data_IF_273214128322
#
_entry.id   IF_273214128322
#
_cell.length_a   1.000
_cell.length_b   1.000
_cell.length_c   1.000
_cell.angle_alpha   90.00
_cell.angle_beta   90.00
_cell.angle_gamma   90.00
#
_symmetry.space_group_name_H-M   'P 1'
#
loop_
_entity.id
_entity.type
_entity.pdbx_description
1 polymer ?
#
# COMPACT_ATOMS: atom_id res chain seq x y z
N UNK A 1 -22.70 -11.62 -14.02
CA UNK A 1 -21.70 -11.56 -13.43
C UNK A 1 -20.87 -11.09 -11.94
N UNK A 2 -21.75 -9.88 -11.65
CA UNK A 2 -21.12 -9.26 -10.36
C UNK A 2 -21.93 -9.02 -9.03
N UNK A 3 -23.35 -9.36 -9.57
CA UNK A 3 -24.86 -8.94 -8.90
C UNK A 3 -24.77 -9.58 -7.20
N UNK A 4 -23.85 -10.59 -6.64
CA UNK A 4 -24.05 -11.08 -5.52
C UNK A 4 -22.64 -11.33 -4.73
N UNK A 5 -21.54 -10.42 -5.02
CA UNK A 5 -20.32 -10.21 -4.08
C UNK A 5 -20.93 -8.71 -3.26
N UNK A 6 -20.20 -9.23 -1.90
CA UNK A 6 -20.62 -8.05 -0.97
C UNK A 6 -19.53 -6.76 -0.94
N UNK A 7 -18.45 -7.31 -1.34
CA UNK A 7 -17.47 -5.99 -1.08
C UNK A 7 -16.57 -6.46 -2.31
N UNK A 8 -16.14 -5.66 -3.11
CA UNK A 8 -15.45 -5.95 -4.25
C UNK A 8 -14.06 -4.93 -3.82
N UNK A 9 -12.71 -5.59 -3.45
CA UNK A 9 -11.29 -4.88 -3.43
C UNK A 9 -11.21 -4.76 -5.10
N UNK A 10 -10.89 -2.93 -6.25
CA UNK A 10 -10.76 -3.31 -7.25
C UNK A 10 -9.87 -4.04 -7.81
N UNK A 11 -8.77 -4.36 -7.06
CA UNK A 11 -8.02 -5.08 -7.76
C UNK A 11 -7.96 -6.17 -8.22
N UNK A 12 -8.82 -6.95 -7.12
CA UNK A 12 -9.41 -8.76 -7.02
C UNK A 12 -10.40 -8.52 -7.60
N UNK A 13 -10.98 -7.59 -8.23
CA UNK A 13 -12.05 -7.40 -9.40
C UNK A 13 -11.53 -7.67 -10.81
N UNK A 14 -10.39 -7.01 -11.41
CA UNK A 14 -9.31 -6.87 -12.16
C UNK A 14 -8.86 -8.64 -12.83
N UNK A 15 -8.13 -8.81 -11.57
CA UNK A 15 -7.66 -10.55 -11.45
C UNK A 15 -8.89 -11.08 -11.46
N UNK A 16 -9.59 -10.99 -11.00
CA UNK A 16 -11.08 -12.14 -11.81
C UNK A 16 -11.85 -12.18 -13.39
N UNK A 17 -11.60 -10.52 -13.46
CA UNK A 17 -12.41 -10.60 -15.11
C UNK A 17 -11.36 -11.04 -15.85
N UNK A 18 -9.74 -10.99 -15.70
CA UNK A 18 -8.99 -11.39 -16.29
C UNK A 18 -8.88 -13.12 -16.27
N UNK A 19 -9.06 -13.90 -15.29
CA UNK A 19 -9.31 -15.06 -15.26
C UNK A 19 -10.13 -15.62 -16.04
N UNK A 20 -11.78 -14.80 -15.98
CA UNK A 20 -13.07 -15.22 -17.14
C UNK A 20 -11.95 -14.99 -18.55
N UNK A 21 -10.95 -14.97 -19.28
CA UNK A 21 -11.01 -14.20 -20.16
C UNK A 21 -11.32 -12.83 -20.53
N UNK A 22 -11.80 -12.02 -20.13
CA UNK A 22 -11.64 -10.62 -20.23
C UNK A 22 -10.49 -10.03 -19.68
N UNK A 23 -9.34 -9.73 -21.24
CA UNK A 23 -8.68 -9.62 -21.17
C UNK A 23 -8.29 -7.92 -21.88
N UNK A 24 -8.83 -7.63 -22.21
CA UNK A 24 -9.43 -6.20 -22.81
C UNK A 24 -9.63 -4.99 -22.00
N UNK A 25 -9.38 -4.07 -21.50
CA UNK A 25 -9.65 -2.74 -20.49
C UNK A 25 -8.99 -1.79 -21.65
N UNK A 26 -9.99 -0.67 -21.82
CA UNK A 26 -10.18 0.64 -21.98
C UNK A 26 -9.82 1.84 -20.97
N UNK A 27 -8.79 2.91 -20.85
CA UNK A 27 -8.33 3.57 -20.39
C UNK A 27 -9.36 4.83 -20.79
N UNK A 28 -10.35 5.30 -20.17
CA UNK A 28 -11.44 6.36 -20.14
C UNK A 28 -10.80 7.63 -19.35
N UNK A 29 -10.23 8.58 -20.43
CA UNK A 29 -9.51 9.98 -19.81
C UNK A 29 -10.24 10.48 -18.79
N UNK A 30 -11.28 11.00 -19.42
CA UNK A 30 -12.39 12.05 -18.57
C UNK A 30 -13.50 11.20 -17.55
N UNK A 31 -13.08 9.56 -17.26
CA UNK A 31 -13.83 9.15 -16.11
C UNK A 31 -13.33 9.38 -14.78
N UNK A 32 -14.19 10.77 -14.57
CA UNK A 32 -13.35 11.67 -13.16
C UNK A 32 -13.38 10.80 -11.63
N UNK A 33 -12.61 9.95 -11.57
CA UNK A 33 -12.95 9.53 -9.78
C UNK A 33 -12.35 10.63 -9.20
N UNK A 34 -13.29 10.94 -7.97
CA UNK A 34 -13.39 12.01 -7.32
C UNK A 34 -12.75 11.13 -5.52
N UNK A 35 -10.97 11.04 -5.65
CA UNK A 35 -11.04 10.26 -4.21
C UNK A 35 -10.35 11.30 -3.19
N UNK A 36 -11.04 10.94 -1.71
CA UNK A 36 -11.09 11.88 -0.97
C UNK A 36 -9.49 11.58 -0.47
N UNK A 37 -8.90 12.33 -0.69
CA UNK A 37 -7.14 12.55 -0.07
C UNK A 37 -7.55 12.87 1.33
N UNK A 38 -6.09 12.27 2.34
CA UNK A 38 -6.22 13.10 3.83
C UNK A 38 -5.79 14.35 3.93
N UNK A 39 -6.65 14.80 4.36
CA UNK A 39 -6.43 16.40 4.71
C UNK A 39 -5.07 17.10 5.56
N UNK A 40 -4.20 15.74 6.32
CA UNK A 40 -3.59 15.92 7.84
C UNK A 40 -3.02 14.68 7.26
N UNK A 41 -1.68 14.98 8.35
CA UNK A 41 -0.78 13.97 8.07
C UNK A 41 -0.98 12.72 9.23
N UNK A 42 -1.69 13.26 10.47
CA UNK A 42 -2.14 12.21 11.48
C UNK A 42 -3.36 11.78 10.60
N UNK A 43 -4.12 12.58 9.96
CA UNK A 43 -5.61 11.91 9.51
C UNK A 43 -4.57 10.97 8.16
N UNK A 44 -3.84 10.50 7.21
CA UNK A 44 -3.07 9.77 6.92
C UNK A 44 -2.33 9.08 7.70
N UNK A 45 -1.71 8.83 8.81
CA UNK A 45 -1.31 7.96 9.66
C UNK A 45 -2.32 7.02 10.17
N UNK A 46 -3.48 7.62 10.58
CA UNK A 46 -4.89 6.93 11.07
C UNK A 46 -5.36 5.97 9.86
N UNK A 47 -5.47 6.38 8.50
CA UNK A 47 -6.11 5.41 7.53
C UNK A 47 -4.85 4.65 7.01
N UNK A 48 -3.61 4.41 7.26
CA UNK A 48 -2.80 3.64 6.58
C UNK A 48 -2.85 2.51 7.70
N UNK A 49 -2.91 2.85 9.12
CA UNK A 49 -3.31 1.76 10.49
C UNK A 49 -4.84 1.36 10.08
N UNK A 50 -5.63 2.18 9.65
CA UNK A 50 -6.75 1.24 9.52
C UNK A 50 -7.06 0.33 8.25
N UNK A 51 -6.22 0.54 7.24
CA UNK A 51 -6.08 0.17 6.26
C UNK A 51 -5.35 -1.37 6.46
N UNK A 52 -4.20 -1.05 6.80
CA UNK A 52 -3.73 -2.68 7.57
C UNK A 52 -4.63 -3.39 7.69
N UNK A 53 -5.11 -3.01 9.25
CA UNK A 53 -5.79 -4.01 10.26
C UNK A 53 -7.11 -4.13 9.41
N UNK A 54 -8.15 -2.86 8.96
CA UNK A 54 -9.27 -3.70 8.32
C UNK A 54 -9.69 -4.16 6.99
N UNK A 55 -8.76 -3.36 6.16
CA UNK A 55 -8.79 -3.77 4.98
C UNK A 55 -7.85 -5.05 4.24
N UNK A 56 -6.03 -5.02 4.83
CA UNK A 56 -5.74 -5.61 4.03
C UNK A 56 -5.79 -7.09 5.09
N UNK A 57 -5.45 -7.02 6.51
CA UNK A 57 -5.17 -8.26 7.12
C UNK A 57 -6.63 -8.87 7.48
N UNK A 58 -7.54 -7.93 7.43
CA UNK A 58 -8.91 -8.69 7.79
C UNK A 58 -9.26 -9.58 6.09
N UNK A 59 -9.20 -9.49 5.24
CA UNK A 59 -9.36 -9.87 3.76
C UNK A 59 -8.04 -10.38 3.28
N UNK A 60 -7.22 -11.06 3.91
CA UNK A 60 -5.84 -11.72 3.29
C UNK A 60 -6.17 -12.74 2.84
N UNK A 61 -6.72 -13.61 3.39
CA UNK A 61 -6.79 -14.93 3.35
C UNK A 61 -7.91 -15.18 1.47
N UNK A 62 -9.25 -14.11 1.56
CA UNK A 62 -9.67 -14.13 0.81
C UNK A 62 -8.91 -13.42 -0.77
N UNK A 63 -8.39 -12.65 -0.21
CA UNK A 63 -7.57 -11.79 -1.77
C UNK A 63 -7.20 -12.66 -2.60
N UNK A 64 -7.35 -12.26 -3.87
CA UNK A 64 -6.93 -12.71 -5.43
C UNK A 64 -5.57 -12.08 -5.93
N UNK A 65 -5.30 -10.47 -5.56
CA UNK A 65 -4.28 -9.98 -5.20
C UNK A 65 -3.42 -9.83 -4.25
N UNK A 66 -2.47 -10.59 -4.06
CA UNK A 66 -1.08 -10.35 -3.54
C UNK A 66 0.13 -9.51 -3.57
N UNK A 67 -0.02 -8.07 -3.10
CA UNK A 67 1.45 -7.42 -3.10
C UNK A 67 3.00 -8.02 -3.21
N UNK A 68 2.93 -8.68 -2.09
CA UNK A 68 4.24 -9.85 -1.77
C UNK A 68 3.77 -10.77 -1.43
N UNK A 69 4.65 -12.23 -1.04
CA UNK A 69 4.51 -13.35 -0.66
C UNK A 69 5.38 -13.50 0.70
N UNK A 70 4.70 -13.85 1.64
CA UNK A 70 5.43 -13.79 3.05
C UNK A 70 5.80 -14.98 3.10
N UNK A 71 5.53 -16.36 2.22
CA UNK A 71 5.98 -17.61 2.50
C UNK A 71 6.76 -18.29 1.82
N UNK A 72 7.67 -17.14 1.24
CA UNK A 72 9.22 -17.48 0.42
C UNK A 72 10.09 -16.16 1.26
N UNK A 73 11.47 -16.43 1.31
CA UNK A 73 12.03 -16.54 1.68
C UNK A 73 12.46 -14.94 1.38
N UNK A 74 12.23 -14.73 -0.26
CA UNK A 74 12.84 -13.52 -1.22
C UNK A 74 11.51 -12.35 -0.94
N UNK A 75 10.49 -13.08 -0.52
CA UNK A 75 9.02 -12.14 -0.61
C UNK A 75 9.88 -11.29 1.02
N UNK A 76 9.84 -12.04 2.02
CA UNK A 76 10.71 -11.56 3.12
C UNK A 76 11.62 -10.29 3.12
N UNK A 77 12.82 -11.08 2.38
CA UNK A 77 13.78 -9.99 2.19
C UNK A 77 13.51 -8.41 1.52
N UNK A 78 12.25 -9.24 0.33
CA UNK A 78 12.06 -7.88 0.13
C UNK A 78 11.40 -6.91 0.31
N UNK A 79 10.23 -7.21 1.74
CA UNK A 79 9.95 -6.15 2.43
C UNK A 79 10.84 -5.75 3.37
N UNK A 80 11.70 -6.72 4.24
CA UNK A 80 12.84 -5.83 4.88
C UNK A 80 13.52 -4.92 4.10
N UNK A 81 14.12 -5.08 2.90
CA UNK A 81 14.85 -4.21 2.17
C UNK A 81 14.11 -3.34 1.83
N UNK A 82 12.53 -2.93 1.79
CA UNK A 82 11.98 -2.09 1.45
C UNK A 82 11.91 -1.38 2.45
N UNK A 83 11.91 -1.60 3.77
CA UNK A 83 11.39 -0.98 4.67
C UNK A 83 12.86 -0.11 5.40
N UNK A 84 14.21 -1.26 5.29
CA UNK A 84 15.48 -0.67 5.82
C UNK A 84 15.58 0.69 4.81
N UNK A 85 15.06 0.84 3.50
CA UNK A 85 14.90 2.04 2.04
C UNK A 85 14.28 2.71 2.92
N UNK A 86 13.04 2.75 3.28
CA UNK A 86 11.93 3.56 3.40
C UNK A 86 12.42 4.39 4.94
N UNK A 87 13.30 3.67 6.19
CA UNK A 87 13.42 4.04 6.88
C UNK A 87 15.11 4.85 6.86
N UNK A 88 16.00 4.50 5.53
CA UNK A 88 17.15 5.38 5.11
C UNK A 88 16.70 6.66 5.02
N UNK A 89 17.17 7.61 5.71
CA UNK A 89 16.73 9.52 5.76
C UNK A 89 17.15 9.91 4.50
N UNK A 90 18.45 9.38 4.22
CA UNK A 90 18.92 10.20 2.97
C UNK A 90 18.75 10.07 1.84
N UNK A 91 18.13 8.80 1.27
CA UNK A 91 17.80 8.26 -0.29
C UNK A 91 16.97 9.34 -0.06
N UNK A 92 15.96 9.28 0.69
CA UNK A 92 14.41 10.03 0.72
C UNK A 92 14.73 11.54 0.33
N UNK A 93 15.26 12.10 1.45
CA UNK A 93 16.27 13.38 1.26
C UNK A 93 16.47 13.56 0.07
N UNK A 94 17.58 13.17 -0.77
CA UNK A 94 18.11 13.33 -2.22
C UNK A 94 16.86 13.03 -3.14
N UNK A 95 16.13 12.49 -3.03
CA UNK A 95 14.69 12.09 -4.17
C UNK A 95 13.77 13.67 -3.69
N UNK A 96 13.86 13.64 -2.64
CA UNK A 96 13.40 15.08 -2.49
C UNK A 96 13.59 16.28 -2.14
N UNK A 97 14.71 16.82 -2.16
CA UNK A 97 15.43 17.72 -2.84
C UNK A 97 15.34 18.04 -4.25
N UNK A 98 15.71 16.63 -5.44
CA UNK A 98 15.80 16.73 -6.88
C UNK A 98 14.86 17.21 -7.27
N UNK A 99 13.54 16.23 -5.78
CA UNK A 99 11.90 17.02 -7.08
C UNK A 99 11.58 18.79 -6.43
N UNK A 100 12.70 19.23 -5.31
CA UNK A 100 12.37 20.27 -4.95
C UNK A 100 12.67 21.12 -6.71
N UNK A 101 13.66 21.18 -6.37
CA UNK A 101 14.31 21.83 -7.67
C UNK A 101 13.66 21.65 -9.30
N UNK A 102 13.39 20.33 -9.46
CA UNK A 102 12.74 20.13 -10.51
C UNK A 102 11.30 20.78 -11.07
N UNK A 103 10.44 20.27 -9.64
CA UNK A 103 9.15 21.25 -9.56
C UNK A 103 9.01 22.26 -8.61
N UNK A 104 10.06 23.24 -8.73
CA UNK A 104 9.80 24.04 -7.68
C UNK A 104 8.65 24.52 -6.48
N UNK A 105 8.89 23.22 -5.60
CA UNK A 105 7.78 23.23 -4.90
C UNK A 105 8.77 22.63 -3.08
N UNK A 106 8.22 23.51 -2.38
CA UNK A 106 9.22 22.67 -1.02
C UNK A 106 8.41 21.70 -0.39
N UNK A 107 7.13 21.08 -0.80
CA UNK A 107 6.09 19.94 -0.64
C UNK A 107 7.33 18.34 -0.97
N UNK A 108 8.23 18.52 -1.41
CA UNK A 108 8.96 17.07 -1.55
C UNK A 108 10.30 17.03 -0.60
N UNK A 109 10.40 18.23 -0.03
CA UNK A 109 11.02 18.48 1.99
C UNK A 109 10.53 17.67 2.51
N UNK A 110 8.94 17.36 3.03
CA UNK A 110 8.16 16.15 3.95
C UNK A 110 8.73 14.80 3.24
N UNK A 111 8.74 14.71 2.13
CA UNK A 111 8.65 13.15 1.69
C UNK A 111 9.99 12.03 2.80
N UNK A 112 10.78 12.72 3.60
CA UNK A 112 11.37 11.90 4.34
C UNK A 112 11.09 11.22 5.38
N UNK A 113 9.82 12.62 5.73
CA UNK A 113 9.26 12.35 7.44
C UNK A 113 7.79 11.36 6.73
N UNK A 114 7.54 11.84 6.07
CA UNK A 114 6.68 11.20 5.71
C UNK A 114 6.39 9.93 5.09
N UNK A 115 7.59 9.33 4.80
CA UNK A 115 7.99 8.08 4.12
C UNK A 115 8.17 7.17 5.59
N UNK A 116 9.18 7.66 6.40
CA UNK A 116 9.28 7.20 7.56
C UNK A 116 8.13 6.99 8.73
N UNK A 117 7.35 8.06 9.25
CA UNK A 117 6.11 7.85 9.89
C UNK A 117 5.37 6.93 9.10
N UNK A 118 4.58 7.33 7.90
CA UNK A 118 3.77 5.91 6.87
C UNK A 118 4.11 4.24 6.82
N UNK A 119 5.93 4.15 6.94
CA UNK A 119 6.61 2.82 6.87
C UNK A 119 6.44 2.03 8.81
N UNK A 120 6.07 3.21 9.36
CA UNK A 120 6.39 2.75 10.98
C UNK A 120 4.80 2.39 11.21
N UNK A 121 4.16 3.69 11.38
CA UNK A 121 2.84 3.01 11.14
C UNK A 121 2.64 1.82 10.45
N UNK A 122 2.47 1.67 9.45
CA UNK A 122 1.81 -0.11 8.97
C UNK A 122 2.57 -0.46 9.94
N UNK A 123 4.47 -0.74 9.55
CA UNK A 123 4.83 -2.05 10.57
C UNK A 123 4.07 -1.71 11.78
N UNK A 124 3.73 -1.04 12.74
CA UNK A 124 3.29 -0.79 14.42
C UNK A 124 1.86 -1.70 13.98
N UNK A 125 0.79 -1.46 13.12
CA UNK A 125 -0.09 -1.57 12.94
C UNK A 125 -0.35 -3.04 12.64
N UNK A 126 0.68 -3.63 11.44
CA UNK A 126 0.95 -4.77 11.42
C UNK A 126 1.51 -5.77 12.21
N UNK A 127 2.28 -5.69 12.94
CA UNK A 127 2.88 -6.18 14.07
C UNK A 127 2.00 -6.18 15.59
N UNK A 128 1.65 -5.12 15.63
CA UNK A 128 0.43 -5.16 16.92
C UNK A 128 -0.76 -6.05 16.10
N UNK A 129 -1.53 -6.36 15.22
CA UNK A 129 -2.52 -7.24 15.05
C UNK A 129 -2.21 -8.44 15.08
N UNK A 130 -2.95 -9.39 15.79
CA UNK A 130 -2.27 -11.09 15.76
C UNK A 130 -2.46 -11.88 14.71
N UNK A 131 -3.22 -11.43 13.70
CA UNK A 131 -3.06 -11.80 12.20
C UNK A 131 -2.11 -11.66 11.47
N UNK A 132 -1.77 -10.28 11.78
CA UNK A 132 -0.02 -9.73 10.98
C UNK A 132 1.33 -10.64 11.23
N UNK A 133 1.09 -10.62 12.71
CA UNK A 133 1.95 -11.76 13.44
C UNK A 133 1.76 -13.13 13.25
N UNK A 134 0.07 -13.66 12.64
CA UNK A 134 0.65 -15.36 12.38
C UNK A 134 0.90 -15.06 11.00
N UNK A 135 0.85 -14.22 9.96
CA UNK A 135 1.69 -14.33 8.90
C UNK A 135 3.46 -14.69 8.88
N UNK A 136 3.61 -14.05 9.78
CA UNK A 136 5.04 -14.27 10.16
C UNK A 136 5.96 -15.67 11.02
N UNK A 137 4.83 -16.21 11.12
CA UNK A 137 4.92 -17.38 12.19
C UNK A 137 5.33 -18.71 11.07
N UNK A 138 5.15 -18.68 10.00
CA UNK A 138 4.15 -19.57 8.55
C UNK A 138 5.10 -19.60 7.87
N UNK A 139 5.87 -18.35 7.84
CA UNK A 139 6.84 -18.03 6.61
C UNK A 139 8.25 -18.82 6.73
#
# INVERSE_FOLDING_TARGET
>A
FLKNKKSFLELDLLVELVKNGNKKFAYVPDAGLFHHHAKTLVDLLKKRSRNVTRVYLKNNEARKYRWFNLESVQGILKVLFWVLWANLFLPSLLSGLYKTFRFKTLVAFYEPVVNILVTDIILIAFLADFRGRKLLRWG
#
